data_IF_861524737232
#
_entry.id   IF_861524737232
#
_cell.length_a   1.000
_cell.length_b   1.000
_cell.length_c   1.000
_cell.angle_alpha   90.00
_cell.angle_beta   90.00
_cell.angle_gamma   90.00
#
_symmetry.space_group_name_H-M   'P 1'
#
loop_
_entity.id
_entity.type
_entity.pdbx_description
1 polymer ?
#
# COMPACT_ATOMS: atom_id res chain seq x y z
N UNK A 1 -11.20 1.32 -18.40
CA UNK A 1 -11.49 -0.17 -18.59
C UNK A 1 -11.75 -0.57 -20.27
N UNK A 2 -11.03 -1.64 -20.79
CA UNK A 2 -11.20 -2.25 -21.79
C UNK A 2 -11.65 -3.58 -22.19
N UNK A 3 -12.50 -3.88 -23.22
CA UNK A 3 -12.38 -5.53 -23.02
C UNK A 3 -11.48 -6.18 -24.08
N UNK A 4 -10.59 -7.16 -23.36
CA UNK A 4 -9.26 -7.77 -23.41
C UNK A 4 -9.47 -8.44 -25.14
N UNK A 5 -10.67 -8.89 -25.43
CA UNK A 5 -11.00 -9.76 -26.49
C UNK A 5 -11.17 -8.69 -28.03
N UNK A 6 -11.93 -7.65 -27.43
CA UNK A 6 -12.52 -7.16 -28.45
C UNK A 6 -11.23 -5.49 -28.86
N UNK A 7 -10.73 -5.03 -27.78
CA UNK A 7 -10.23 -3.97 -27.56
C UNK A 7 -10.86 -2.36 -27.30
N UNK A 8 -12.15 -2.80 -27.13
CA UNK A 8 -13.19 -1.82 -27.34
C UNK A 8 -13.15 -0.96 -25.95
N UNK A 9 -13.07 0.14 -25.47
CA UNK A 9 -12.77 1.23 -24.73
C UNK A 9 -14.30 1.00 -24.03
N UNK A 10 -15.16 0.26 -22.73
CA UNK A 10 -16.27 0.04 -21.70
C UNK A 10 -15.93 1.52 -20.83
N UNK A 11 -15.16 2.05 -20.43
CA UNK A 11 -15.22 3.17 -19.43
C UNK A 11 -14.06 3.84 -19.11
N UNK A 12 -14.14 4.70 -18.59
CA UNK A 12 -12.23 5.81 -18.52
C UNK A 12 -12.86 6.72 -17.28
N UNK A 13 -12.43 6.62 -16.24
CA UNK A 13 -12.53 7.62 -15.17
C UNK A 13 -11.49 8.15 -14.80
N UNK A 14 -11.67 9.92 -15.34
CA UNK A 14 -10.62 10.21 -14.16
C UNK A 14 -10.13 11.01 -12.98
N UNK A 15 -9.19 10.04 -13.08
CA UNK A 15 -8.19 10.37 -11.56
C UNK A 15 -7.61 11.30 -11.09
N UNK A 16 -7.61 12.78 -11.79
CA UNK A 16 -6.70 13.84 -11.88
C UNK A 16 -8.10 14.57 -12.15
N UNK A 17 -7.66 16.06 -11.09
CA UNK A 17 -8.20 17.28 -11.36
C UNK A 17 -7.66 17.60 -12.19
N UNK A 18 -7.93 18.15 -13.78
CA UNK A 18 -7.27 18.84 -15.10
C UNK A 18 -7.09 20.61 -13.94
N UNK A 19 -6.97 20.64 -13.16
CA UNK A 19 -7.01 22.13 -12.58
C UNK A 19 -5.27 22.06 -12.15
N UNK A 20 -4.71 21.72 -12.37
CA UNK A 20 -3.26 21.95 -11.52
C UNK A 20 -2.27 21.52 -12.43
N UNK A 21 -1.55 22.86 -13.35
CA UNK A 21 -0.74 22.74 -14.21
C UNK A 21 0.56 21.48 -14.10
N UNK A 22 0.83 21.11 -15.63
CA UNK A 22 1.83 20.10 -15.38
C UNK A 22 3.00 20.92 -14.97
N UNK A 23 3.27 20.26 -13.64
CA UNK A 23 4.42 20.47 -12.84
C UNK A 23 5.05 19.30 -12.99
N UNK A 24 6.12 18.80 -13.81
CA UNK A 24 6.64 17.87 -13.88
C UNK A 24 6.78 16.87 -12.93
N UNK A 25 6.12 16.62 -11.99
CA UNK A 25 6.02 15.43 -11.00
C UNK A 25 5.69 13.97 -11.94
N UNK A 26 5.98 13.49 -11.97
CA UNK A 26 5.34 11.50 -12.50
C UNK A 26 4.70 11.61 -11.53
N UNK A 27 3.07 11.19 -12.13
CA UNK A 27 2.27 10.02 -11.11
C UNK A 27 2.65 9.12 -11.19
N UNK A 28 2.85 8.71 -9.95
CA UNK A 28 3.44 7.33 -9.42
C UNK A 28 1.70 6.61 -8.57
N UNK A 29 1.17 5.42 -8.94
CA UNK A 29 0.19 5.16 -8.28
C UNK A 29 0.93 3.36 -7.96
N UNK A 30 -0.07 3.23 -6.68
CA UNK A 30 -0.23 1.70 -6.35
C UNK A 30 -0.81 0.55 -7.78
N UNK A 31 0.19 -0.42 -7.83
CA UNK A 31 -1.14 -1.78 -8.23
C UNK A 31 -2.44 -1.40 -7.94
N UNK A 32 -3.10 -1.81 -8.84
CA UNK A 32 -4.59 -2.13 -8.89
C UNK A 32 -4.97 -3.46 -7.76
N UNK A 33 -6.03 -3.63 -7.25
CA UNK A 33 -6.60 -4.61 -6.45
C UNK A 33 -7.53 -4.65 -6.72
N UNK A 34 -8.11 -5.53 -7.45
CA UNK A 34 -9.96 -5.84 -7.91
C UNK A 34 -10.34 -6.74 -6.80
N UNK A 35 -11.44 -6.40 -5.94
CA UNK A 35 -12.31 -7.62 -5.06
C UNK A 35 -13.24 -7.03 -4.84
N UNK A 36 -14.18 -8.21 -4.92
CA UNK A 36 -15.64 -8.38 -5.52
C UNK A 36 -15.59 -7.66 -6.45
N UNK A 37 -16.86 -6.20 -6.37
CA UNK A 37 -17.48 -5.19 -7.41
C UNK A 37 -16.41 -4.25 -7.73
N UNK A 38 -14.97 -3.63 -6.96
CA UNK A 38 -14.18 -2.44 -6.69
C UNK A 38 -12.83 -2.96 -6.94
N UNK A 39 -12.52 -2.01 -7.58
CA UNK A 39 -10.90 -1.64 -7.83
C UNK A 39 -10.71 -0.30 -7.06
N UNK A 40 -9.13 -1.12 -6.16
CA UNK A 40 -8.79 -0.06 -5.13
C UNK A 40 -7.51 0.45 -5.90
N UNK A 41 -7.05 1.74 -5.30
CA UNK A 41 -5.82 2.13 -6.29
C UNK A 41 -5.01 3.14 -5.37
N UNK A 42 -3.86 3.88 -4.73
CA UNK A 42 -3.50 5.08 -4.51
C UNK A 42 -2.29 5.51 -5.73
N UNK A 43 -2.38 6.91 -5.47
CA UNK A 43 -1.35 7.59 -6.21
C UNK A 43 -0.51 8.26 -4.95
N UNK A 44 0.99 9.18 -5.31
CA UNK A 44 1.55 9.81 -4.77
C UNK A 44 0.58 11.53 -4.47
N UNK A 45 -0.42 11.68 -4.82
CA UNK A 45 -0.84 12.97 -4.66
C UNK A 45 -1.46 12.92 -4.04
N UNK A 46 -1.91 12.17 -3.01
CA UNK A 46 -2.35 12.14 -1.66
C UNK A 46 -4.14 11.57 -1.97
N UNK A 47 -4.58 10.49 -2.62
CA UNK A 47 -5.75 10.41 -3.53
C UNK A 47 -5.75 8.40 -2.97
N UNK A 48 -6.07 8.19 -2.44
CA UNK A 48 -6.96 6.69 -2.63
C UNK A 48 -8.27 6.87 -3.07
N UNK A 49 -8.15 5.46 -3.94
CA UNK A 49 -9.80 5.48 -4.16
C UNK A 49 -10.24 4.29 -4.36
N UNK A 50 -11.69 4.02 -4.38
CA UNK A 50 -12.60 2.70 -4.64
C UNK A 50 -13.65 3.43 -5.61
N UNK A 51 -13.71 2.29 -7.01
CA UNK A 51 -14.43 2.55 -8.41
C UNK A 51 -14.79 1.35 -8.28
N UNK A 52 -16.14 1.57 -8.64
CA UNK A 52 -17.10 0.63 -9.51
C UNK A 52 -15.99 -0.32 -10.69
N UNK A 53 -15.86 -1.34 -10.56
CA UNK A 53 -15.27 -2.65 -11.89
C UNK A 53 -16.16 -1.99 -13.23
N UNK A 54 -17.75 -2.09 -13.24
CA UNK A 54 -18.31 -2.25 -14.05
C UNK A 54 -18.47 -1.59 -14.55
N UNK A 55 -18.85 -0.18 -14.16
CA UNK A 55 -19.02 0.89 -14.85
C UNK A 55 -18.00 2.09 -14.48
N UNK A 56 -17.07 2.10 -13.59
CA UNK A 56 -16.37 2.65 -13.45
C UNK A 56 -16.19 4.20 -12.49
N UNK A 57 -18.00 4.06 -11.78
CA UNK A 57 -18.23 5.03 -11.12
C UNK A 57 -17.30 4.97 -9.87
N UNK A 58 -17.35 6.47 -9.44
CA UNK A 58 -16.47 6.14 -7.74
C UNK A 58 -17.24 6.26 -6.70
N UNK A 59 -16.85 5.07 -5.90
CA UNK A 59 -17.47 4.60 -4.78
C UNK A 59 -17.10 5.44 -3.68
N UNK A 60 -16.19 5.78 -3.76
CA UNK A 60 -15.55 6.11 -2.18
C UNK A 60 -13.96 7.15 -2.78
N UNK A 61 -13.32 8.22 -1.85
CA UNK A 61 -11.83 8.83 -2.10
C UNK A 61 -11.68 9.12 -0.89
N UNK A 62 -10.64 8.36 -0.16
CA UNK A 62 -9.55 9.12 1.00
C UNK A 62 -7.89 9.95 0.79
N UNK A 63 -8.24 10.79 1.38
CA UNK A 63 -6.80 11.87 1.54
C UNK A 63 -5.83 10.47 2.07
N UNK A 64 -4.87 9.85 1.18
CA UNK A 64 -4.02 9.01 1.39
C UNK A 64 -2.70 9.07 0.33
N UNK A 65 -1.51 9.48 0.52
CA UNK A 65 -0.32 9.08 0.19
C UNK A 65 0.48 8.35 0.13
N UNK A 66 -0.31 7.16 -0.53
CA UNK A 66 0.78 5.89 -0.94
C UNK A 66 0.58 5.30 -2.64
N UNK A 67 2.11 4.70 -2.87
CA UNK A 67 2.48 4.02 -3.66
C UNK A 67 2.44 2.37 -3.37
N UNK A 68 2.16 1.98 -2.58
CA UNK A 68 1.84 0.79 -1.71
C UNK A 68 0.93 -0.15 -2.15
N UNK A 69 0.86 -1.00 -3.05
CA UNK A 69 -0.51 -1.44 -3.48
C UNK A 69 -0.84 -2.41 -1.74
N UNK A 70 -2.26 -1.76 -2.11
CA UNK A 70 -2.86 -2.36 -0.80
C UNK A 70 -3.63 -3.76 -0.64
N UNK A 71 -3.41 -4.34 0.36
CA UNK A 71 -4.24 -5.29 1.04
C UNK A 71 -5.72 -5.74 1.22
N UNK A 72 -6.26 -6.01 0.99
CA UNK A 72 -7.87 -6.50 1.31
C UNK A 72 -8.29 -7.74 1.91
N UNK A 73 -8.71 -7.79 2.29
CA UNK A 73 -8.97 -9.13 3.52
C UNK A 73 -10.38 -8.90 3.95
N UNK A 74 -11.38 -9.62 3.53
CA UNK A 74 -12.67 -9.81 3.55
C UNK A 74 -13.49 -8.08 3.42
N UNK A 75 -13.90 -7.05 4.66
CA UNK A 75 -14.50 -5.54 4.12
C UNK A 75 -13.20 -4.76 4.49
N UNK A 76 -12.57 -5.06 4.73
CA UNK A 76 -10.56 -4.31 5.52
C UNK A 76 -9.70 -4.12 4.80
N UNK A 77 -9.37 -2.83 4.43
CA UNK A 77 -8.30 -2.54 3.80
C UNK A 77 -7.24 -2.30 4.48
N UNK A 78 -6.19 -2.88 4.42
CA UNK A 78 -4.92 -2.05 4.71
C UNK A 78 -3.68 -1.74 3.72
N UNK A 79 -3.14 -0.46 4.25
CA UNK A 79 -2.36 0.50 3.08
C UNK A 79 -1.38 1.36 4.15
N UNK A 80 -0.26 1.50 3.67
CA UNK A 80 0.49 2.47 4.59
C UNK A 80 0.93 3.44 3.09
N UNK A 81 0.80 4.61 3.97
CA UNK A 81 1.32 6.09 3.67
C UNK A 81 2.51 6.15 3.41
N UNK A 82 3.19 6.95 2.04
CA UNK A 82 4.68 7.25 1.77
C UNK A 82 5.38 7.69 3.05
N UNK A 83 4.22 8.56 4.27
CA UNK A 83 5.13 9.18 5.81
C UNK A 83 5.11 7.86 6.74
N UNK A 84 4.41 6.55 6.55
CA UNK A 84 4.80 5.73 7.23
C UNK A 84 3.76 5.48 8.20
N UNK A 85 2.03 5.98 7.91
CA UNK A 85 1.44 5.48 8.29
C UNK A 85 0.51 4.32 8.16
N UNK A 86 0.19 3.12 9.13
CA UNK A 86 -0.62 2.51 8.72
C UNK A 86 -2.22 2.63 8.58
N UNK A 87 -3.13 2.74 7.45
CA UNK A 87 -4.05 3.20 7.29
C UNK A 87 -4.97 1.60 7.18
N UNK A 88 -6.37 1.47 8.33
CA UNK A 88 -7.07 0.14 8.63
C UNK A 88 -8.13 0.78 8.05
N UNK A 89 -9.04 0.26 6.57
CA UNK A 89 -9.80 1.05 5.93
C UNK A 89 -11.40 0.14 5.75
N UNK A 90 -12.39 0.76 6.10
CA UNK A 90 -13.57 -0.38 5.81
C UNK A 90 -13.71 0.16 4.31
N UNK A 91 -13.76 -1.15 3.69
CA UNK A 91 -13.87 -1.30 1.92
C UNK A 91 -15.04 -0.94 1.58
N UNK A 92 -16.33 -0.51 2.02
CA UNK A 92 -17.46 -0.62 1.84
C UNK A 92 -17.95 1.04 1.65
N UNK A 93 -17.49 1.60 3.16
CA UNK A 93 -17.64 2.91 3.03
C UNK A 93 -16.70 3.73 2.89
N UNK A 94 -15.17 3.20 2.55
CA UNK A 94 -14.21 4.12 3.27
C UNK A 94 -13.50 4.95 4.13
N UNK A 95 -14.40 4.30 4.97
CA UNK A 95 -14.30 5.64 6.62
C UNK A 95 -13.06 4.47 7.19
N UNK A 96 -11.84 5.74 7.71
CA UNK A 96 -10.60 5.04 8.44
C UNK A 96 -11.06 4.43 9.91
N UNK A 97 -10.92 2.88 9.60
CA UNK A 97 -11.03 2.73 10.87
C UNK A 97 -9.52 3.19 12.14
N UNK A 98 -8.73 3.01 11.59
CA UNK A 98 -7.42 2.71 11.94
C UNK A 98 -6.28 3.57 11.41
N UNK A 99 -5.50 4.20 12.28
CA UNK A 99 -4.18 5.01 11.78
C UNK A 99 -2.81 4.94 12.59
N UNK A 100 -2.15 4.44 12.48
CA UNK A 100 -0.98 4.18 13.17
C UNK A 100 0.20 4.43 12.45
N UNK A 101 1.25 5.79 13.13
CA UNK A 101 2.82 6.01 12.77
C UNK A 101 3.61 4.74 13.15
N UNK A 102 3.88 3.74 11.97
CA UNK A 102 4.76 2.57 11.97
C UNK A 102 6.11 3.21 11.98
N UNK A 103 7.00 4.39 11.81
CA UNK A 103 7.73 5.23 11.77
C UNK A 103 7.97 5.54 13.26
N UNK A 104 7.37 5.85 14.07
CA UNK A 104 7.16 6.62 15.19
C UNK A 104 8.72 6.13 16.02
N UNK A 105 9.14 4.73 16.09
CA UNK A 105 10.50 4.62 16.90
C UNK A 105 11.89 5.41 16.22
N UNK A 106 11.60 5.98 14.81
CA UNK A 106 12.97 6.88 14.20
C UNK A 106 13.11 7.78 14.83
N UNK A 107 14.02 8.69 14.88
CA UNK A 107 14.46 10.10 14.89
C UNK A 107 13.58 10.90 14.03
N UNK A 108 12.88 12.21 14.44
CA UNK A 108 12.15 12.93 13.48
C UNK A 108 12.48 13.09 12.69
N UNK A 109 13.72 13.72 12.24
CA UNK A 109 15.00 14.16 11.20
C UNK A 109 15.14 13.30 10.07
N UNK A 110 14.86 11.88 10.25
CA UNK A 110 15.08 10.56 9.81
C UNK A 110 13.99 10.01 8.54
N UNK A 111 12.68 10.10 9.31
CA UNK A 111 11.56 9.82 8.90
C UNK A 111 11.29 10.43 7.74
N UNK A 112 11.41 11.41 7.55
CA UNK A 112 11.13 12.22 6.01
C UNK A 112 12.40 11.40 4.64
N UNK A 113 13.66 10.23 5.11
CA UNK A 113 14.26 10.07 4.11
C UNK A 113 13.91 8.29 4.01
N UNK A 114 13.05 8.05 5.38
CA UNK A 114 12.73 6.36 5.26
C UNK A 114 11.40 6.51 4.69
N UNK A 115 11.20 5.26 3.79
CA UNK A 115 10.14 5.17 2.76
C UNK A 115 9.75 3.52 3.27
N UNK A 116 8.54 3.42 3.23
CA UNK A 116 7.80 2.09 2.75
C UNK A 116 8.30 1.58 1.52
N UNK A 117 8.54 0.30 1.28
CA UNK A 117 8.36 -0.72 -0.14
C UNK A 117 7.86 -1.46 -0.20
N UNK A 118 7.14 -2.12 0.83
CA UNK A 118 5.51 -2.99 0.52
C UNK A 118 5.11 -3.43 1.89
N UNK A 119 4.28 -4.21 1.96
CA UNK A 119 3.42 -4.95 3.08
C UNK A 119 2.73 -5.80 2.63
N UNK A 120 3.11 -6.76 3.31
CA UNK A 120 2.50 -8.42 3.66
C UNK A 120 1.83 -8.65 4.82
N UNK A 121 0.54 -9.53 4.91
CA UNK A 121 -0.19 -10.18 6.15
C UNK A 121 -0.05 -11.47 6.15
N UNK A 122 0.38 -11.75 7.53
CA UNK A 122 0.58 -13.12 7.72
C UNK A 122 0.76 -13.44 8.89
N UNK A 123 -0.35 -14.52 9.75
CA UNK A 123 -0.46 -14.99 11.23
C UNK A 123 -0.65 -13.58 12.35
N UNK A 124 -1.02 -13.14 11.84
CA UNK A 124 -2.14 -11.58 12.54
C UNK A 124 -1.01 -10.73 12.73
N UNK A 125 -0.10 -10.55 11.77
CA UNK A 125 0.75 -9.22 11.99
C UNK A 125 0.81 -9.13 10.17
N UNK A 126 1.25 -7.77 10.42
CA UNK A 126 1.91 -6.65 8.88
C UNK A 126 3.06 -6.72 9.44
N UNK A 127 3.41 -7.48 7.97
CA UNK A 127 5.36 -7.21 7.79
C UNK A 127 5.29 -5.75 6.53
N UNK A 128 6.46 -4.94 6.96
CA UNK A 128 6.69 -3.80 6.15
C UNK A 128 7.86 -3.61 6.08
N UNK A 129 8.30 -3.56 5.00
CA UNK A 129 9.85 -3.60 4.34
C UNK A 129 9.94 -1.65 4.02
N UNK A 130 11.14 -1.59 3.99
CA UNK A 130 11.68 0.12 4.29
C UNK A 130 13.22 -0.56 3.55
N UNK A 131 13.10 1.12 2.65
CA UNK A 131 14.24 1.31 1.64
C UNK A 131 15.65 1.53 2.52
N UNK A 132 15.31 1.43 3.88
CA UNK A 132 16.86 1.26 4.78
C UNK A 132 16.94 -0.11 5.33
N UNK A 133 16.71 -1.07 4.46
CA UNK A 133 16.79 -2.49 5.03
C UNK A 133 16.15 -2.96 6.34
N UNK A 134 14.93 -2.03 6.67
CA UNK A 134 14.25 -2.78 8.14
C UNK A 134 13.06 -3.20 7.23
N UNK A 135 12.88 -4.14 8.62
CA UNK A 135 11.34 -4.93 8.12
C UNK A 135 11.20 -4.24 9.88
N UNK A 136 10.09 -4.08 9.59
CA UNK A 136 8.50 -3.31 11.14
C UNK A 136 7.96 -4.33 10.86
N UNK A 137 7.37 -5.14 12.11
CA UNK A 137 6.72 -6.23 12.43
C UNK A 137 5.28 -5.46 13.33
N UNK A 138 3.90 -5.44 12.76
CA UNK A 138 3.02 -4.65 13.28
C UNK A 138 1.83 -6.02 13.42
N UNK A 139 1.07 -5.49 14.48
CA UNK A 139 -0.14 -6.50 14.92
C UNK A 139 -1.08 -6.33 14.18
N UNK A 140 -2.24 -6.89 13.30
CA UNK A 140 -2.78 -6.55 12.29
C UNK A 140 -4.65 -6.10 13.20
N UNK A 141 -4.64 -6.50 14.75
CA UNK A 141 -5.65 -6.30 15.06
C UNK A 141 -5.56 -4.47 16.14
N UNK A 142 -4.19 -4.27 16.53
CA UNK A 142 -4.24 -3.05 17.48
C UNK A 142 -3.27 -2.08 16.18
N UNK A 143 -2.50 -2.37 15.49
CA UNK A 143 -1.44 -1.50 14.51
C UNK A 143 -0.93 -1.46 14.73
N UNK A 144 0.28 -1.73 16.13
CA UNK A 144 1.05 -1.23 17.20
C UNK A 144 2.49 -2.12 16.36
N UNK A 145 3.25 -1.43 16.77
CA UNK A 145 4.78 -2.25 16.57
C UNK A 145 5.03 -2.77 17.47
N UNK A 146 4.60 -4.24 16.95
CA UNK A 146 5.49 -5.47 17.72
C UNK A 146 7.21 -5.54 17.89
N UNK A 147 7.79 -5.09 16.83
CA UNK A 147 9.37 -5.32 16.89
C UNK A 147 9.85 -4.63 15.34
N UNK A 148 11.17 -4.12 15.21
CA UNK A 148 11.40 -4.14 13.94
C UNK A 148 13.15 -4.48 14.15
N UNK A 149 13.36 -5.05 12.70
CA UNK A 149 14.35 -5.78 12.61
C UNK A 149 15.29 -5.24 11.65
N UNK A 150 16.59 -5.07 11.36
CA UNK A 150 17.64 -4.80 10.47
C UNK A 150 18.05 -5.80 10.24
N UNK A 151 17.84 -6.19 8.67
CA UNK A 151 17.89 -7.06 7.78
C UNK A 151 19.06 -6.95 6.75
N UNK A 152 19.50 -6.06 6.65
CA UNK A 152 19.83 -5.17 5.55
C UNK A 152 21.24 -3.73 6.35
N UNK A 153 21.69 -3.10 5.31
CA UNK A 153 22.42 -2.03 5.68
C UNK A 153 21.67 -1.03 3.77
N UNK A 154 21.19 -1.83 2.77
CA UNK A 154 21.01 -1.02 2.01
C UNK A 154 18.76 -1.38 1.60
N UNK A 155 18.71 -1.08 0.81
CA UNK A 155 17.09 -1.40 0.53
C UNK A 155 16.80 -2.97 0.37
N UNK A 156 15.79 -3.73 0.93
CA UNK A 156 15.30 -4.78 0.75
C UNK A 156 14.22 -4.67 -0.25
N UNK A 157 13.57 -5.73 -0.92
CA UNK A 157 12.32 -5.74 -1.57
C UNK A 157 11.17 -5.70 -0.65
N UNK A 158 9.70 -5.46 -1.29
CA UNK A 158 8.63 -5.66 -0.84
C UNK A 158 8.35 -7.14 0.14
N UNK A 159 8.19 -7.54 1.05
CA UNK A 159 8.21 -9.38 1.65
C UNK A 159 6.96 -9.99 0.89
N UNK A 160 7.15 -10.75 0.35
CA UNK A 160 6.38 -11.65 0.31
C UNK A 160 6.10 -13.34 0.78
N UNK A 161 5.26 -13.60 1.57
CA UNK A 161 4.60 -14.72 2.27
C UNK A 161 4.10 -16.02 1.69
N UNK A 162 4.87 -17.58 1.52
CA UNK A 162 4.67 -18.97 0.89
C UNK A 162 4.86 -19.96 1.72
N UNK A 163 3.60 -20.25 2.16
CA UNK A 163 3.83 -21.80 2.69
C UNK A 163 4.15 -21.36 4.41
N UNK A 164 3.54 -20.51 4.93
CA UNK A 164 3.70 -19.74 6.64
C UNK A 164 5.09 -19.31 6.75
N UNK A 165 6.32 -19.09 5.38
CA UNK A 165 7.13 -18.40 5.34
C UNK A 165 7.51 -17.48 5.13
N UNK A 166 8.41 -16.10 4.94
CA UNK A 166 8.48 -15.03 4.49
C UNK A 166 9.81 -14.72 3.96
N UNK A 167 9.99 -14.08 2.78
CA UNK A 167 10.81 -14.37 1.64
C UNK A 167 10.75 -12.94 1.67
N UNK A 168 11.91 -12.31 1.34
CA UNK A 168 12.61 -10.93 1.31
C UNK A 168 13.89 -11.50 -0.07
N UNK A 169 13.82 -10.22 -1.10
CA UNK A 169 15.06 -10.25 -1.68
C UNK A 169 16.12 -9.08 -1.01
N UNK A 170 17.26 -9.56 -0.92
CA UNK A 170 18.80 -8.89 -0.73
C UNK A 170 19.61 -8.93 -0.95
N UNK A 171 20.36 -8.16 -1.41
CA UNK A 171 22.02 -8.65 -2.30
C UNK A 171 21.91 -9.84 -3.57
N UNK A 172 20.78 -9.41 -3.98
CA UNK A 172 20.35 -10.51 -5.33
C UNK A 172 20.51 -11.87 -4.85
N UNK A 173 19.63 -12.36 -3.44
CA UNK A 173 19.55 -13.72 -3.14
C UNK A 173 18.11 -12.91 -2.18
N UNK A 174 17.33 -14.65 -2.46
CA UNK A 174 16.18 -14.42 -1.83
C UNK A 174 16.33 -15.32 -0.90
N UNK A 175 15.64 -14.55 0.32
CA UNK A 175 16.08 -15.08 2.04
C UNK A 175 14.64 -15.49 2.63
N UNK A 176 14.44 -16.77 2.90
CA UNK A 176 13.52 -17.34 3.77
C UNK A 176 13.98 -17.11 5.18
N UNK A 177 12.65 -16.17 6.03
CA UNK A 177 12.66 -16.28 7.17
C UNK A 177 11.28 -17.32 7.75
N UNK A 178 12.20 -17.94 9.09
CA UNK A 178 10.85 -18.59 9.80
C UNK A 178 10.31 -18.06 11.00
#
# INVERSE_FOLDING_TARGET
ALDANKGILLWQTPTQNNLVYAESASLITSDLVLEKDSIYFSNNRNEFYSINKDDGFLNWKQKINSNIRPIITDDIIFTVSNEGFLYVIDSLGGNIIKSNNLLINFKPKHREFIKPIGIVLGSDKIFLSLNNGKLIVASIQTGEIINTFKLDGNQISKPFIFDNKLYIIKDNSIIEYK
#
